data_IF_666958457445
#
_entry.id   IF_666958457445
#
_cell.length_a   1.000
_cell.length_b   1.000
_cell.length_c   1.000
_cell.angle_alpha   90.00
_cell.angle_beta   90.00
_cell.angle_gamma   90.00
#
_symmetry.space_group_name_H-M   'P 1'
#
loop_
_entity.id
_entity.type
_entity.pdbx_description
1 polymer ?
#
# COMPACT_ATOMS: atom_id res chain seq x y z
N UNK A 1 18.17 -2.32 -8.88
CA UNK A 1 16.89 -2.03 -9.14
C UNK A 1 15.91 -3.52 -9.39
N UNK A 2 15.76 -2.73 -10.53
CA UNK A 2 15.13 -4.50 -11.07
C UNK A 2 15.59 -5.33 -11.24
N UNK A 3 16.62 -5.31 -11.78
CA UNK A 3 17.45 -6.98 -12.18
C UNK A 3 17.64 -7.85 -10.63
N UNK A 4 17.88 -7.13 -9.82
CA UNK A 4 18.08 -7.44 -8.33
C UNK A 4 16.94 -8.27 -7.76
N UNK A 5 15.87 -7.67 -7.92
CA UNK A 5 14.70 -7.93 -7.55
C UNK A 5 14.20 -9.29 -8.43
N UNK A 6 14.55 -9.26 -9.81
CA UNK A 6 14.14 -10.08 -10.79
C UNK A 6 14.67 -11.61 -10.34
N UNK A 7 16.01 -11.36 -9.87
CA UNK A 7 16.84 -12.69 -9.34
C UNK A 7 16.74 -13.24 -8.48
N UNK A 8 16.34 -12.30 -7.16
CA UNK A 8 15.43 -12.81 -5.96
C UNK A 8 14.04 -13.72 -6.13
N UNK A 9 13.14 -12.89 -7.47
CA UNK A 9 12.00 -13.77 -7.37
C UNK A 9 12.24 -15.14 -7.55
N UNK A 10 12.87 -14.92 -8.86
CA UNK A 10 13.20 -16.16 -9.19
C UNK A 10 13.77 -17.66 -8.66
N UNK A 11 14.59 -16.84 -7.92
CA UNK A 11 15.45 -17.81 -6.64
C UNK A 11 14.28 -18.27 -5.89
N UNK A 12 12.96 -17.80 -5.15
CA UNK A 12 12.01 -17.87 -4.58
C UNK A 12 11.20 -19.20 -5.40
N UNK A 13 11.04 -19.12 -6.57
CA UNK A 13 10.56 -19.36 -7.41
C UNK A 13 11.24 -21.37 -7.68
N UNK A 14 12.27 -21.45 -7.36
CA UNK A 14 12.85 -22.00 -7.74
C UNK A 14 12.96 -23.06 -6.40
N UNK A 15 13.05 -22.34 -5.84
CA UNK A 15 12.58 -22.91 -4.06
C UNK A 15 11.18 -23.30 -4.08
N UNK A 16 10.88 -23.12 -5.01
CA UNK A 16 8.84 -24.04 -5.12
C UNK A 16 7.71 -23.54 -4.79
N UNK A 17 8.26 -22.19 -4.74
CA UNK A 17 7.08 -20.77 -4.82
C UNK A 17 6.60 -20.73 -6.45
N UNK A 18 5.03 -21.31 -6.06
CA UNK A 18 4.35 -21.83 -7.67
C UNK A 18 3.78 -20.38 -8.16
N UNK A 19 2.78 -19.36 -7.30
CA UNK A 19 2.14 -18.72 -7.56
C UNK A 19 1.78 -17.92 -6.45
N UNK A 20 1.73 -16.68 -6.70
CA UNK A 20 1.59 -15.80 -5.71
C UNK A 20 -0.19 -14.84 -5.73
N UNK A 21 -0.93 -14.75 -4.66
CA UNK A 21 -2.49 -14.18 -5.07
C UNK A 21 -2.25 -12.67 -4.81
N UNK A 22 -0.94 -11.74 -4.19
CA UNK A 22 -1.01 -11.02 -3.54
C UNK A 22 0.22 -10.29 -3.32
N UNK A 23 0.85 -9.57 -4.27
CA UNK A 23 2.07 -8.98 -3.63
C UNK A 23 2.26 -7.61 -2.57
N UNK A 24 1.84 -7.52 -1.62
CA UNK A 24 2.32 -5.66 -0.85
C UNK A 24 3.49 -5.52 -1.40
N UNK A 25 3.90 -4.20 -1.87
CA UNK A 25 5.05 -2.99 -1.82
C UNK A 25 4.90 -2.01 -1.71
N UNK A 26 6.26 -1.49 -0.85
CA UNK A 26 5.89 -0.33 -0.81
C UNK A 26 6.33 0.76 -2.17
N UNK A 27 6.11 0.87 -2.74
CA UNK A 27 6.53 1.40 -4.35
C UNK A 27 8.06 1.83 -4.42
N UNK A 28 8.75 0.84 -4.53
CA UNK A 28 10.29 0.77 -5.85
C UNK A 28 9.86 0.37 -6.57
N UNK A 29 10.59 1.71 -7.41
CA UNK A 29 10.82 1.43 -8.79
C UNK A 29 11.22 -0.05 -9.35
N UNK A 30 10.22 -0.24 -10.14
CA UNK A 30 10.66 -1.80 -10.77
C UNK A 30 10.97 -2.78 -10.46
N UNK A 31 9.69 -3.01 -8.78
CA UNK A 31 9.39 -3.89 -8.29
C UNK A 31 8.57 -4.84 -9.14
N UNK A 32 7.56 -3.88 -8.90
CA UNK A 32 6.10 -4.19 -9.57
C UNK A 32 6.41 -5.25 -10.93
N UNK A 33 7.38 -4.41 -11.69
CA UNK A 33 7.42 -4.93 -13.30
C UNK A 33 8.13 -6.27 -12.72
N UNK A 34 9.23 -6.71 -11.80
CA UNK A 34 9.83 -7.66 -11.67
C UNK A 34 8.91 -8.96 -11.37
N UNK A 35 7.92 -8.45 -10.06
CA UNK A 35 7.19 -9.44 -9.32
C UNK A 35 6.07 -10.50 -11.19
N UNK A 36 5.36 -9.01 -11.65
CA UNK A 36 4.48 -9.58 -13.03
C UNK A 36 5.45 -10.74 -13.56
N UNK A 37 6.94 -10.30 -13.80
CA UNK A 37 7.74 -10.54 -14.66
C UNK A 37 7.88 -12.58 -14.11
N UNK A 38 7.97 -12.85 -13.03
CA UNK A 38 7.92 -14.05 -12.83
C UNK A 38 6.75 -15.01 -12.21
N UNK A 39 5.73 -14.03 -11.88
CA UNK A 39 4.53 -14.29 -11.08
C UNK A 39 3.39 -13.64 -11.70
N UNK A 40 3.09 -13.65 -13.29
CA UNK A 40 2.23 -12.86 -13.74
C UNK A 40 0.54 -12.67 -13.37
N UNK A 41 0.43 -13.49 -12.94
CA UNK A 41 -1.15 -13.62 -12.10
C UNK A 41 -1.23 -12.90 -11.22
N UNK A 42 -0.23 -12.55 -10.11
CA UNK A 42 0.31 -12.08 -8.66
C UNK A 42 -0.14 -10.29 -8.94
N UNK A 43 -1.66 -10.12 -7.98
CA UNK A 43 -1.78 -8.51 -7.81
C UNK A 43 -0.66 -7.73 -7.35
N UNK A 44 -0.54 -6.73 -7.57
CA UNK A 44 0.52 -5.54 -7.24
C UNK A 44 -0.60 -4.77 -6.25
N UNK A 45 -0.90 -4.51 -4.81
CA UNK A 45 -0.99 -3.87 -3.64
C UNK A 45 0.25 -3.11 -3.58
N UNK A 46 -0.27 -1.84 -3.57
CA UNK A 46 0.72 -0.65 -2.89
C UNK A 46 0.15 -0.95 -1.40
N UNK A 47 1.45 -0.53 -0.26
CA UNK A 47 1.22 -0.66 0.48
C UNK A 47 0.79 0.93 1.35
N UNK A 48 -0.48 -0.01 2.18
CA UNK A 48 -1.52 1.56 2.33
C UNK A 48 -0.79 1.89 4.05
N UNK A 49 -0.23 1.00 4.39
CA UNK A 49 0.61 2.13 5.47
C UNK A 49 2.04 2.82 4.90
N UNK A 50 2.88 2.71 3.89
CA UNK A 50 3.82 3.62 3.55
C UNK A 50 2.99 4.72 2.68
N UNK A 51 2.16 4.59 2.26
CA UNK A 51 0.77 5.47 1.60
C UNK A 51 0.51 6.63 2.85
N UNK A 52 -0.26 5.93 3.74
CA UNK A 52 -0.69 6.80 4.83
C UNK A 52 0.49 7.58 5.48
N UNK A 53 1.61 7.19 5.97
CA UNK A 53 2.64 7.81 6.34
C UNK A 53 3.73 9.13 5.30
N UNK A 54 3.69 8.44 4.07
CA UNK A 54 4.48 9.08 3.22
C UNK A 54 3.14 10.43 3.00
N UNK A 55 1.92 10.48 3.19
CA UNK A 55 0.54 11.13 3.05
C UNK A 55 0.70 12.36 4.10
N UNK A 56 1.23 12.06 5.63
CA UNK A 56 1.25 12.54 6.75
C UNK A 56 2.85 13.48 7.13
N UNK A 57 3.27 13.12 6.48
CA UNK A 57 4.79 13.41 6.51
C UNK A 57 5.24 14.90 6.51
N UNK A 58 4.45 15.64 5.62
CA UNK A 58 4.40 17.23 5.82
C UNK A 58 3.47 17.94 6.02
N UNK A 59 2.07 17.11 7.06
CA UNK A 59 0.87 17.47 7.35
C UNK A 59 1.10 18.12 8.77
N UNK A 60 0.23 19.22 8.61
CA UNK A 60 0.85 19.82 10.28
C UNK A 60 0.01 19.04 11.79
N UNK A 61 0.61 19.08 12.56
CA UNK A 61 0.63 18.64 13.92
C UNK A 61 -1.20 18.68 14.05
N UNK A 62 -1.54 19.86 14.20
CA UNK A 62 -2.63 20.13 14.53
C UNK A 62 -3.96 19.06 13.63
N UNK A 63 -3.78 18.74 12.47
CA UNK A 63 -4.07 18.44 11.48
C UNK A 63 -4.45 16.84 11.31
N UNK A 64 -2.67 15.87 11.62
CA UNK A 64 -2.45 14.82 11.31
C UNK A 64 -3.91 13.66 12.15
N UNK A 65 -4.33 13.90 12.83
CA UNK A 65 -5.19 12.92 13.46
C UNK A 65 -6.27 13.07 12.44
N UNK A 66 -6.75 14.01 12.04
CA UNK A 66 -8.31 14.32 11.23
C UNK A 66 -7.59 13.47 9.63
N UNK A 67 -6.20 13.89 8.97
CA UNK A 67 -6.14 13.94 7.94
C UNK A 67 -6.10 11.93 8.20
N UNK A 68 -5.57 11.52 8.93
CA UNK A 68 -5.16 9.91 9.26
C UNK A 68 -6.23 9.23 9.54
N UNK A 69 -7.63 9.80 9.90
CA UNK A 69 -8.72 9.29 9.76
C UNK A 69 -9.22 9.33 8.47
N UNK A 70 -9.31 10.12 8.23
CA UNK A 70 -10.00 10.74 6.83
C UNK A 70 -9.67 9.74 5.55
N UNK A 71 -8.10 9.40 5.53
CA UNK A 71 -7.61 8.72 4.74
C UNK A 71 -7.79 7.33 5.37
N UNK A 72 -8.12 7.06 6.55
CA UNK A 72 -8.65 5.44 7.12
C UNK A 72 -9.89 5.38 6.22
N UNK A 73 -10.72 5.96 6.05
CA UNK A 73 -12.19 6.10 5.20
C UNK A 73 -12.29 5.46 4.08
N UNK A 74 -10.95 5.90 3.23
CA UNK A 74 -11.18 5.38 1.98
C UNK A 74 -10.22 3.64 2.09
N UNK A 75 -9.77 3.35 2.94
CA UNK A 75 -9.50 1.86 2.67
C UNK A 75 -9.84 0.65 3.65
N UNK A 76 -10.94 1.71 4.13
CA UNK A 76 -11.68 1.07 4.75
C UNK A 76 -12.76 0.98 4.72
N UNK A 77 -12.87 1.35 3.35
CA UNK A 77 -14.71 1.03 2.54
C UNK A 77 -14.88 -0.72 2.29
N UNK A 78 -16.14 -0.76 2.21
CA UNK A 78 -16.27 -2.09 1.91
C UNK A 78 -16.35 -2.35 0.55
N UNK A 79 -16.77 -1.34 -0.71
CA UNK A 79 -16.23 -1.20 -1.83
C UNK A 79 -15.66 -0.45 -2.55
N UNK A 80 -14.74 -0.95 -3.76
CA UNK A 80 -14.27 0.35 -4.64
C UNK A 80 -14.96 1.54 -4.65
N UNK A 81 -16.02 1.61 -4.99
CA UNK A 81 -17.00 2.64 -5.08
C UNK A 81 -17.05 3.50 -3.64
N UNK A 82 -17.07 2.70 -3.14
CA UNK A 82 -17.47 4.11 -1.52
C UNK A 82 -15.89 4.77 -1.16
N UNK A 83 -14.91 3.73 -1.56
CA UNK A 83 -13.26 4.26 -1.39
C UNK A 83 -13.26 5.22 -2.12
N UNK A 84 -13.71 5.03 -3.72
CA UNK A 84 -14.09 6.59 -4.67
C UNK A 84 -14.59 7.60 -3.79
N UNK A 85 -15.59 7.92 -3.61
CA UNK A 85 -16.20 8.23 -3.13
C UNK A 85 -15.66 9.51 -1.79
N UNK A 86 -15.01 8.34 -0.70
CA UNK A 86 -14.80 8.47 0.61
C UNK A 86 -13.56 9.35 -0.19
N UNK A 87 -12.58 9.18 -1.23
CA UNK A 87 -11.06 9.51 -1.52
C UNK A 87 -12.15 11.24 -2.24
N UNK A 88 -12.70 11.13 -2.97
CA UNK A 88 -13.44 13.03 -3.38
C UNK A 88 -13.72 13.38 -2.57
N UNK A 89 -14.72 13.07 -1.19
CA UNK A 89 -14.79 13.97 -0.19
C UNK A 89 -13.42 14.41 0.82
N UNK A 90 -12.07 13.70 0.70
CA UNK A 90 -10.79 13.47 1.30
C UNK A 90 -10.55 14.97 0.12
N UNK A 91 -10.56 14.65 -0.38
CA UNK A 91 -9.62 15.77 -1.50
C UNK A 91 -10.85 17.33 -1.51
N UNK A 92 -12.03 17.06 -1.56
CA UNK A 92 -12.47 18.08 -1.50
C UNK A 92 -12.25 18.82 -0.11
N UNK A 93 -11.88 17.95 0.89
CA UNK A 93 -11.68 18.48 2.12
C UNK A 93 -10.41 19.55 2.27
N UNK A 94 -9.16 18.72 1.79
CA UNK A 94 -7.95 18.97 2.30
C UNK A 94 -6.81 19.25 1.32
N UNK A 95 -7.82 19.34 0.07
CA UNK A 95 -6.71 19.83 -1.36
C UNK A 95 -6.84 21.25 -1.14
N UNK A 96 -7.41 22.18 -0.41
CA UNK A 96 -6.84 23.65 -0.33
C UNK A 96 -5.32 23.72 0.46
N UNK A 97 -5.25 22.86 1.65
CA UNK A 97 -4.27 22.87 2.46
C UNK A 97 -3.06 21.50 1.62
N UNK A 98 -3.50 20.59 1.39
CA UNK A 98 -2.90 19.91 1.06
C UNK A 98 -3.00 18.86 -0.08
N UNK A 99 -2.71 19.48 -1.21
CA UNK A 99 -3.33 18.78 -2.60
C UNK A 99 -2.38 18.13 -2.94
N UNK A 100 -1.58 17.77 -2.49
CA UNK A 100 -0.33 16.59 -3.00
C UNK A 100 -0.91 15.23 -2.53
N UNK A 101 -1.40 15.06 -1.57
CA UNK A 101 -2.00 13.90 -0.45
C UNK A 101 -2.89 13.12 -2.02
N UNK A 102 -4.27 14.18 -2.01
CA UNK A 102 -5.57 13.24 -2.89
C UNK A 102 -4.80 12.53 -4.48
N UNK A 103 -3.91 13.78 -5.00
CA UNK A 103 -3.39 13.34 -6.48
C UNK A 103 -2.25 12.53 -6.03
N UNK A 104 -1.39 12.34 -4.89
CA UNK A 104 -0.62 10.96 -4.91
C UNK A 104 -1.54 9.66 -4.66
N UNK A 105 -2.81 9.57 -4.17
CA UNK A 105 -3.70 8.73 -4.03
C UNK A 105 -4.02 8.29 -5.29
N UNK A 106 -4.70 9.07 -5.90
CA UNK A 106 -5.15 8.54 -7.49
C UNK A 106 -4.03 8.23 -8.58
N UNK A 107 -3.01 8.75 -8.65
CA UNK A 107 -2.01 8.38 -9.16
C UNK A 107 -1.57 6.76 -8.97
N UNK A 108 -1.99 6.07 -7.78
CA UNK A 108 -1.63 4.93 -7.41
C UNK A 108 -2.95 3.90 -6.89
N UNK A 109 -3.77 5.02 -7.82
CA UNK A 109 -5.52 3.91 -7.00
C UNK A 109 -5.72 2.56 -7.50
N UNK A 110 -5.12 1.97 -8.90
CA UNK A 110 -5.29 1.07 -9.42
C UNK A 110 -4.55 0.07 -8.49
N UNK A 111 -3.19 0.15 -7.94
CA UNK A 111 -2.73 -0.72 -7.23
C UNK A 111 -3.19 -0.77 -5.41
N UNK A 112 -4.00 0.75 -5.19
CA UNK A 112 -4.27 0.79 -4.00
C UNK A 112 -5.70 -0.17 -3.73
N UNK A 113 -6.66 -0.23 -4.82
CA UNK A 113 -7.73 -0.70 -4.76
C UNK A 113 -8.03 -2.31 -4.80
N UNK A 114 -6.39 -3.13 -4.83
CA UNK A 114 -6.45 -4.47 -5.15
C UNK A 114 -6.91 -5.14 -3.76
N UNK A 115 -6.66 -4.28 -2.29
CA UNK A 115 -7.18 -4.52 -1.29
C UNK A 115 -8.65 -5.21 -1.33
N UNK A 116 -9.48 -4.74 -2.51
CA UNK A 116 -11.19 -5.42 -2.02
C UNK A 116 -11.19 -6.16 -3.02
N UNK A 117 -9.96 -6.58 -3.44
CA UNK A 117 -10.10 -8.32 -4.15
C UNK A 117 -9.72 -9.37 -3.02
N UNK A 118 -9.17 -8.82 -1.86
CA UNK A 118 -9.49 -10.10 -0.51
C UNK A 118 -10.31 -9.99 0.27
N UNK A 119 -10.49 -10.86 0.68
CA UNK A 119 -11.94 -11.19 1.87
C UNK A 119 -11.40 -9.86 3.08
N UNK A 120 -12.48 -9.71 3.85
CA UNK A 120 -12.21 -8.08 4.64
C UNK A 120 -11.60 -9.20 5.68
N UNK A 121 -11.24 -10.16 6.05
CA UNK A 121 -10.53 -10.73 7.32
C UNK A 121 -9.03 -10.87 6.65
N UNK A 122 -8.55 -10.68 5.42
CA UNK A 122 -7.28 -10.42 4.64
C UNK A 122 -6.99 -9.04 4.48
N UNK A 123 -8.00 -8.12 4.36
CA UNK A 123 -8.11 -6.74 4.26
C UNK A 123 -6.99 -6.33 5.12
N UNK A 124 -7.74 -6.59 6.84
CA UNK A 124 -7.28 -6.07 7.94
C UNK A 124 -5.65 -6.11 8.33
N UNK A 125 -5.33 -7.50 7.43
CA UNK A 125 -3.90 -8.21 8.06
C UNK A 125 -2.91 -6.92 6.73
N UNK A 126 -3.01 -6.89 5.70
CA UNK A 126 -3.01 -5.73 4.95
C UNK A 126 -2.67 -4.49 5.49
N UNK A 127 -3.60 -3.77 5.72
CA UNK A 127 -3.60 -2.63 6.28
C UNK A 127 -3.26 -2.09 8.03
N UNK A 128 -2.53 -3.20 8.81
CA UNK A 128 -2.21 -3.19 10.17
C UNK A 128 -1.10 -3.34 10.31
N UNK A 129 -0.11 -3.00 11.08
CA UNK A 129 1.03 -2.29 10.84
C UNK A 129 1.77 -3.62 12.08
N UNK A 130 1.14 -4.63 12.74
CA UNK A 130 1.89 -5.55 13.52
C UNK A 130 2.52 -6.50 12.85
N UNK A 131 2.39 -7.35 11.46
CA UNK A 131 3.28 -7.84 10.78
C UNK A 131 4.63 -7.77 10.54
N UNK A 132 4.37 -5.85 10.06
CA UNK A 132 5.70 -5.71 9.46
C UNK A 132 6.05 -4.94 10.31
N UNK A 133 5.79 -4.22 11.63
CA UNK A 133 6.71 -3.87 13.21
C UNK A 133 7.06 -4.94 13.71
N UNK A 134 6.38 -5.59 14.14
CA UNK A 134 6.83 -7.54 14.53
C UNK A 134 8.71 -8.13 13.74
N UNK A 135 8.34 -7.66 12.46
CA UNK A 135 9.62 -7.75 11.52
C UNK A 135 10.74 -6.81 11.77
N UNK A 136 10.29 -5.72 11.52
CA UNK A 136 11.50 -4.43 11.84
C UNK A 136 11.84 -4.11 12.87
N UNK A 137 10.83 -4.27 14.34
CA UNK A 137 12.03 -4.08 15.75
C UNK A 137 12.44 -5.40 15.69
N UNK A 138 12.54 -6.21 15.43
CA UNK A 138 13.37 -7.64 15.43
C UNK A 138 15.04 -7.54 14.67
N UNK A 139 14.97 -6.14 13.52
CA UNK A 139 16.23 -6.12 12.92
C UNK A 139 16.54 -4.68 13.37
N UNK A 140 15.95 -4.18 14.35
CA UNK A 140 16.27 -2.55 14.71
C UNK A 140 17.34 -2.99 16.00
N UNK A 141 17.08 -3.99 16.97
CA UNK A 141 17.66 -4.83 18.14
C UNK A 141 19.23 -5.12 17.47
N UNK A 142 19.52 -5.11 16.47
CA UNK A 142 20.64 -5.89 15.53
C UNK A 142 21.55 -4.91 14.97
N UNK A 143 21.61 -3.82 15.37
CA UNK A 143 22.41 -2.65 15.46
C UNK A 143 22.74 -1.88 16.66
#
# INVERSE_FOLDING_TARGET
GAKFWLSVLTELKNRGLKEIFIACVDGLSGFPDAIQTVYPKAKIQLCIVHMVRNSLKYVASKHMKEVAGDLKSIYKSLTVNSAESALEAFAEKWDGHYPTISKSWRNHWENLITIFDCPDEIRKVIYTTNAIESLNSFSLEKR
#
